data_IF_048431224007
#
_entry.id   IF_048431224007
#
_cell.length_a   1.000
_cell.length_b   1.000
_cell.length_c   1.000
_cell.angle_alpha   90.00
_cell.angle_beta   90.00
_cell.angle_gamma   90.00
#
_symmetry.space_group_name_H-M   'P 1'
#
loop_
_entity.id
_entity.type
_entity.pdbx_description
1 polymer ?
#
# COMPACT_ATOMS: atom_id res chain seq x y z
N UNK A 1 2.06 5.34 -3.12
CA UNK A 1 1.72 6.65 -2.04
C UNK A 1 0.53 7.13 -1.79
N UNK A 2 0.01 7.21 -0.76
CA UNK A 2 -1.14 7.63 -0.55
C UNK A 2 -2.02 9.34 -1.59
N UNK A 3 -1.16 9.84 -1.81
CA UNK A 3 -1.45 11.05 -2.77
C UNK A 3 -1.19 11.79 -1.79
N UNK A 4 -1.39 12.30 -0.33
CA UNK A 4 -1.53 13.12 0.43
C UNK A 4 0.38 13.97 0.91
N UNK A 5 0.70 13.76 0.26
CA UNK A 5 2.28 14.28 0.29
C UNK A 5 2.88 13.25 2.04
N UNK A 6 2.21 12.47 2.79
CA UNK A 6 3.20 12.00 3.79
C UNK A 6 3.23 10.49 2.96
N UNK A 7 4.49 9.97 3.69
CA UNK A 7 5.00 8.18 3.75
C UNK A 7 4.86 8.26 4.67
N UNK A 8 4.36 6.81 5.20
CA UNK A 8 4.15 5.95 6.26
C UNK A 8 5.34 4.76 6.16
N UNK A 9 6.02 5.17 7.37
CA UNK A 9 7.50 4.20 7.42
C UNK A 9 6.65 2.96 8.13
N UNK A 10 6.75 1.76 7.81
CA UNK A 10 5.94 0.33 8.83
C UNK A 10 7.28 0.12 9.42
N UNK A 11 6.93 -0.87 10.57
CA UNK A 11 7.98 -1.86 11.41
C UNK A 11 8.90 -1.68 10.51
N UNK A 12 10.04 -1.93 10.90
CA UNK A 12 11.09 -2.75 10.46
C UNK A 12 12.07 -4.09 11.37
N UNK A 13 12.15 -5.02 10.84
CA UNK A 13 13.00 -6.27 11.60
C UNK A 13 14.47 -5.41 11.88
N UNK A 14 14.86 -6.11 12.81
CA UNK A 14 16.14 -5.58 13.63
C UNK A 14 16.88 -6.98 12.53
N UNK A 15 17.90 -6.44 11.59
CA UNK A 15 18.28 -7.02 10.53
C UNK A 15 20.45 -6.79 11.23
N UNK A 16 20.32 -6.61 12.40
CA UNK A 16 21.84 -6.60 12.95
C UNK A 16 22.27 -8.11 12.95
N UNK A 17 21.68 -9.56 13.35
CA UNK A 17 22.20 -10.83 13.46
C UNK A 17 22.27 -11.42 11.51
N UNK A 18 22.98 -12.81 12.12
CA UNK A 18 23.55 -13.04 11.08
C UNK A 18 22.20 -14.21 10.07
N UNK A 19 21.22 -14.26 11.28
CA UNK A 19 20.17 -14.98 10.94
C UNK A 19 18.72 -14.41 11.47
N UNK A 20 17.97 -14.15 10.19
CA UNK A 20 16.67 -12.88 10.81
C UNK A 20 15.67 -13.70 10.35
N UNK A 21 14.77 -13.80 11.53
CA UNK A 21 13.07 -14.17 11.55
C UNK A 21 12.39 -12.68 11.25
N UNK A 22 11.91 -12.69 9.76
CA UNK A 22 10.75 -11.46 10.25
C UNK A 22 9.99 -11.44 10.99
N UNK A 23 9.32 -10.23 11.23
CA UNK A 23 7.91 -10.45 12.27
C UNK A 23 7.63 -8.45 12.35
N UNK A 24 8.14 -8.12 11.42
CA UNK A 24 7.79 -6.60 11.67
C UNK A 24 6.51 -6.33 10.58
N UNK A 25 7.05 -6.90 9.13
CA UNK A 25 5.46 -7.47 8.23
C UNK A 25 4.89 -5.94 7.89
N UNK A 26 6.11 -4.59 8.04
CA UNK A 26 5.60 -3.59 7.65
C UNK A 26 4.15 -3.17 8.59
N UNK A 27 4.33 -3.37 9.47
CA UNK A 27 2.73 -3.06 10.21
C UNK A 27 3.06 -1.59 10.73
N UNK A 28 1.97 -0.85 10.67
CA UNK A 28 1.47 0.12 10.92
C UNK A 28 1.74 1.09 9.39
N UNK A 29 2.14 0.80 8.30
CA UNK A 29 2.31 1.59 7.42
C UNK A 29 0.81 0.58 6.82
N UNK A 30 0.59 -0.36 6.46
CA UNK A 30 -0.40 -1.22 6.11
C UNK A 30 -1.60 -1.05 6.86
N UNK A 31 -2.61 -1.16 5.94
CA UNK A 31 -3.83 -1.40 6.67
C UNK A 31 -4.21 -2.54 7.38
N UNK A 32 -4.64 -2.64 8.78
CA UNK A 32 -5.13 -4.03 9.53
C UNK A 32 -3.74 -4.53 10.24
N UNK A 33 -3.61 -5.55 10.14
CA UNK A 33 -2.36 -6.47 10.96
C UNK A 33 -1.71 -7.56 9.58
N UNK A 34 -0.69 -7.90 9.39
CA UNK A 34 -0.26 -9.06 8.74
C UNK A 34 -1.29 -10.63 8.60
N UNK A 35 -1.56 -11.07 9.11
CA UNK A 35 -2.90 -11.83 9.05
C UNK A 35 -4.04 -11.63 8.58
N UNK A 36 -4.87 -10.04 8.67
CA UNK A 36 -5.61 -10.17 7.22
C UNK A 36 -5.51 -9.95 5.95
N UNK A 37 -3.83 -10.10 5.44
CA UNK A 37 -3.16 -10.56 4.21
C UNK A 37 -3.31 -12.30 3.80
N UNK A 38 -3.17 -13.27 4.78
CA UNK A 38 -3.01 -14.07 4.80
C UNK A 38 -4.47 -14.79 3.72
N UNK A 39 -3.43 -15.68 2.54
CA UNK A 39 -4.62 -16.46 1.60
C UNK A 39 -4.91 -17.52 2.50
N UNK A 40 -6.12 -18.17 2.04
CA UNK A 40 -6.72 -19.15 2.52
C UNK A 40 -5.72 -20.30 2.91
N UNK A 41 -5.55 -21.86 3.84
CA UNK A 41 -4.58 -22.51 3.47
C UNK A 41 -4.63 -23.66 2.22
N UNK A 42 -5.64 -23.85 1.89
CA UNK A 42 -6.42 -24.46 0.75
C UNK A 42 -6.20 -23.81 -0.25
N UNK A 43 -6.48 -22.71 -0.39
CA UNK A 43 -6.15 -22.12 -1.59
C UNK A 43 -4.97 -21.11 -2.05
N UNK A 44 -3.60 -21.62 -2.12
CA UNK A 44 -2.49 -20.38 -1.91
C UNK A 44 -2.36 -20.11 -3.47
N UNK A 45 -3.08 -19.96 -4.24
CA UNK A 45 -3.01 -18.73 -4.93
C UNK A 45 -4.34 -18.13 -5.56
N UNK A 46 -5.10 -17.81 -4.52
CA UNK A 46 -6.23 -17.05 -4.62
C UNK A 46 -5.93 -15.84 -4.44
N UNK A 47 -6.65 -14.96 -4.68
CA UNK A 47 -6.77 -13.78 -4.87
C UNK A 47 -7.55 -12.75 -3.42
N UNK A 48 -8.17 -13.51 -3.00
CA UNK A 48 -8.99 -13.26 -1.80
C UNK A 48 -8.25 -13.27 -0.34
N UNK A 49 -8.47 -12.15 -0.05
CA UNK A 49 -8.25 -11.72 1.41
C UNK A 49 -8.25 -10.23 1.73
N UNK A 50 -8.57 -10.03 3.20
CA UNK A 50 -9.68 -9.05 3.74
C UNK A 50 -9.27 -7.49 2.68
N UNK A 51 -7.86 -6.88 2.95
CA UNK A 51 -7.82 -5.64 1.55
C UNK A 51 -7.68 -6.50 0.36
N UNK A 52 -8.21 -7.37 -0.13
CA UNK A 52 -7.56 -7.66 -1.48
C UNK A 52 -7.98 -6.66 -2.68
N UNK A 53 -7.50 -6.19 -3.69
CA UNK A 53 -8.17 -5.06 -5.05
C UNK A 53 -7.72 -5.67 -6.04
N UNK A 54 -7.22 -7.15 -6.28
CA UNK A 54 -7.15 -8.13 -7.58
C UNK A 54 -7.44 -7.56 -8.59
N UNK A 55 -9.07 -7.85 -7.99
CA UNK A 55 -10.53 -7.82 -9.20
C UNK A 55 -11.05 -6.51 -8.98
N UNK A 56 -10.31 -5.84 -8.40
CA UNK A 56 -11.27 -4.34 -8.45
C UNK A 56 -10.96 -3.62 -10.01
N UNK A 57 -11.65 -3.13 -10.47
CA UNK A 57 -11.29 -1.78 -11.59
C UNK A 57 -11.03 -0.66 -10.99
N UNK A 58 -11.45 -0.39 -9.79
CA UNK A 58 -10.95 0.89 -9.45
C UNK A 58 -11.32 0.88 -7.91
N UNK A 59 -10.39 1.42 -6.97
CA UNK A 59 -9.27 0.83 -5.77
C UNK A 59 -9.31 2.57 -4.90
N UNK A 60 -10.09 2.66 -3.66
CA UNK A 60 -9.37 4.34 -3.28
C UNK A 60 -7.57 3.93 -2.62
N UNK A 61 -7.21 5.09 -2.56
CA UNK A 61 -6.13 4.58 -1.71
C UNK A 61 -6.27 4.04 -0.66
N UNK A 62 -4.85 3.96 0.49
CA UNK A 62 -5.56 3.26 1.38
C UNK A 62 -5.96 4.81 2.87
N UNK A 63 -6.94 3.66 3.43
CA UNK A 63 -6.91 5.02 4.62
C UNK A 63 -5.77 5.30 5.53
N UNK A 64 -5.08 6.34 4.94
CA UNK A 64 -3.87 6.95 5.67
C UNK A 64 -4.56 7.51 7.42
N UNK A 65 -6.03 7.47 7.49
CA UNK A 65 -5.87 7.75 9.38
C UNK A 65 -6.28 6.37 10.52
N UNK A 66 -5.75 5.26 9.74
CA UNK A 66 -6.03 4.25 10.44
C UNK A 66 -4.98 3.38 10.28
N UNK A 67 -3.22 4.27 9.57
CA UNK A 67 -2.01 3.79 10.02
C UNK A 67 -1.17 4.48 11.02
N UNK A 68 -0.32 4.12 11.77
CA UNK A 68 0.42 4.30 12.98
C UNK A 68 1.53 4.16 12.84
N UNK A 69 2.74 4.05 11.71
CA UNK A 69 3.83 4.15 11.45
C UNK A 69 4.35 5.63 11.56
N UNK A 70 5.59 5.28 11.42
CA UNK A 70 6.59 6.88 11.19
C UNK A 70 6.02 7.73 10.14
N UNK A 71 5.48 8.85 10.41
CA UNK A 71 4.81 9.67 9.49
C UNK A 71 6.32 10.59 8.82
N UNK A 72 6.84 10.94 7.83
CA UNK A 72 7.50 11.84 6.45
C UNK A 72 6.99 12.64 5.59
N UNK A 73 7.57 13.78 5.78
CA UNK A 73 6.81 14.06 4.27
C UNK A 73 7.23 14.60 2.95
N UNK A 74 6.95 13.76 1.93
CA UNK A 74 7.94 13.24 1.51
C UNK A 74 7.67 14.34 -0.21
N UNK A 75 6.73 15.33 -0.09
CA UNK A 75 6.70 16.21 -1.10
C UNK A 75 5.31 16.73 -1.87
N UNK A 76 5.35 17.37 -2.94
CA UNK A 76 3.83 17.51 -3.47
C UNK A 76 2.72 16.77 -3.03
N UNK A 77 1.32 16.49 -2.69
CA UNK A 77 0.84 15.91 -3.33
C UNK A 77 0.11 15.82 -4.46
N UNK A 78 0.16 14.76 -5.05
CA UNK A 78 -0.25 13.64 -6.12
C UNK A 78 -2.21 13.00 -6.28
N UNK A 79 -2.71 13.16 -7.18
CA UNK A 79 -3.45 12.53 -7.62
C UNK A 79 -3.27 11.05 -7.84
N UNK A 80 -3.48 9.78 -6.68
CA UNK A 80 -3.20 8.36 -6.56
C UNK A 80 -4.75 7.75 -7.29
N UNK A 81 -4.23 6.74 -8.19
CA UNK A 81 -5.05 5.86 -8.85
C UNK A 81 -4.10 4.45 -8.88
N UNK A 82 -4.90 3.51 -8.04
CA UNK A 82 -4.72 2.09 -8.39
C UNK A 82 -5.30 1.26 -9.50
N UNK A 83 -4.94 1.57 -10.81
CA UNK A 83 -5.33 0.82 -11.83
C UNK A 83 -4.51 -0.10 -12.27
N UNK A 84 -5.02 -1.03 -13.20
CA UNK A 84 -4.65 -1.49 -14.62
C UNK A 84 -3.35 -0.95 -15.55
N UNK A 85 -3.94 0.32 -15.72
CA UNK A 85 -3.02 1.08 -16.34
C UNK A 85 -2.26 1.83 -15.94
N UNK A 86 -0.67 1.89 -15.68
CA UNK A 86 0.31 2.28 -15.00
C UNK A 86 0.31 4.29 -14.56
N UNK A 87 1.03 4.14 -13.57
CA UNK A 87 1.41 6.00 -13.52
C UNK A 87 1.07 6.76 -14.83
N UNK A 88 1.87 6.02 -15.72
CA UNK A 88 2.50 6.68 -16.55
C UNK A 88 1.06 6.85 -17.42
N UNK A 89 0.41 6.59 -18.01
CA UNK A 89 -1.43 6.90 -18.24
C UNK A 89 -1.92 8.02 -17.88
N UNK A 90 -1.90 7.58 -16.26
CA UNK A 90 -3.20 8.15 -15.28
C UNK A 90 -2.30 10.07 -15.34
N UNK A 91 -1.04 9.83 -15.11
CA UNK A 91 -0.13 10.76 -15.42
C UNK A 91 -0.86 12.05 -17.28
N UNK A 92 -1.08 11.53 -17.78
CA UNK A 92 -1.36 11.61 -19.09
C UNK A 92 -3.23 12.16 -19.08
N UNK A 93 -3.55 11.64 -18.11
CA UNK A 93 -5.12 11.60 -18.48
C UNK A 93 -5.47 13.18 -17.19
N UNK A 94 -4.82 13.31 -16.51
CA UNK A 94 -4.72 14.10 -15.41
C UNK A 94 -4.09 15.68 -15.99
N UNK A 95 -3.24 15.91 -17.00
CA UNK A 95 -2.87 16.76 -18.01
C UNK A 95 -3.67 17.43 -19.07
N UNK A 96 -4.28 15.79 -19.32
CA UNK A 96 -5.91 16.42 -20.43
C UNK A 96 -6.77 16.87 -19.58
N UNK A 97 -7.45 16.52 -18.40
CA UNK A 97 -9.02 17.35 -17.91
C UNK A 97 -8.30 19.05 -17.58
N UNK A 98 -7.26 19.22 -17.16
CA UNK A 98 -7.12 20.40 -16.98
C UNK A 98 -6.80 21.84 -18.24
N UNK A 99 -6.77 21.04 -19.14
CA UNK A 99 -6.71 21.98 -20.46
C UNK A 99 -8.39 22.34 -20.96
#
# INVERSE_FOLDING_TARGET
FDGDGVAVDGALDDYSANVVYTKALGEGAIEGQAADYELPPNAPFSSVFKYTRFDAHAAPPRDTSKLNGVRRQVGRPESPAAGSEGDDVAAVAATAATA
#
